data_IF_815087377461
#
_entry.id   IF_815087377461
#
_cell.length_a   1.000
_cell.length_b   1.000
_cell.length_c   1.000
_cell.angle_alpha   90.00
_cell.angle_beta   90.00
_cell.angle_gamma   90.00
#
_symmetry.space_group_name_H-M   'P 1'
#
loop_
_entity.id
_entity.type
_entity.pdbx_description
1 polymer ?
#
# COMPACT_ATOMS: atom_id res chain seq x y z
N UNK A 1 3.00 1.34 20.83
CA UNK A 1 3.26 0.81 19.70
C UNK A 1 3.82 2.89 19.21
N UNK A 2 5.06 2.79 18.67
CA UNK A 2 5.17 4.26 18.04
C UNK A 2 4.14 4.08 16.68
N UNK A 3 3.68 5.71 17.03
CA UNK A 3 2.69 6.01 15.69
C UNK A 3 3.60 6.46 13.99
N UNK A 4 4.00 4.87 13.87
CA UNK A 4 4.86 5.14 12.49
C UNK A 4 3.54 5.82 11.19
N UNK A 5 4.19 7.28 10.82
CA UNK A 5 3.28 7.74 9.97
C UNK A 5 3.90 6.89 8.44
N UNK A 6 2.48 6.32 7.99
CA UNK A 6 3.23 5.07 6.81
C UNK A 6 3.00 5.80 5.42
N UNK A 7 2.42 6.79 6.01
CA UNK A 7 2.30 8.08 4.07
C UNK A 7 3.76 8.79 4.28
N UNK A 8 4.23 8.90 5.51
CA UNK A 8 5.99 9.26 5.12
C UNK A 8 6.78 8.44 5.17
N UNK A 9 6.61 7.17 5.14
CA UNK A 9 7.15 5.88 4.45
C UNK A 9 7.17 5.76 3.02
N UNK A 10 5.81 6.07 2.59
CA UNK A 10 5.45 5.87 1.12
C UNK A 10 6.20 6.98 0.41
N UNK A 11 6.27 7.86 1.02
CA UNK A 11 6.90 9.45 0.48
C UNK A 11 8.73 9.53 0.32
N UNK A 12 8.78 8.47 1.35
CA UNK A 12 10.66 8.45 1.67
C UNK A 12 11.41 6.95 0.47
N UNK A 13 10.65 6.75 0.11
CA UNK A 13 11.01 4.75 -0.55
C UNK A 13 10.33 5.06 -1.87
N UNK A 14 9.12 5.80 -2.06
CA UNK A 14 9.13 6.63 -3.93
C UNK A 14 10.04 6.88 -4.49
N UNK A 15 10.02 6.10 -5.59
CA UNK A 15 11.38 6.48 -7.13
C UNK A 15 10.99 8.55 -6.47
N UNK A 16 12.17 8.90 -6.81
CA UNK A 16 12.54 10.38 -6.60
C UNK A 16 12.40 10.47 -8.11
N UNK A 17 11.91 11.76 -8.56
CA UNK A 17 11.76 12.56 -9.45
C UNK A 17 13.36 12.71 -9.78
N UNK A 18 14.02 12.99 -11.48
CA UNK A 18 15.01 13.52 -12.15
C UNK A 18 15.26 14.95 -11.62
N UNK A 19 16.57 15.07 -11.27
CA UNK A 19 16.62 16.17 -11.38
C UNK A 19 16.92 17.37 -11.99
N UNK A 20 16.64 18.45 -11.79
CA UNK A 20 16.50 19.78 -12.80
C UNK A 20 17.99 20.28 -13.11
N UNK A 21 19.10 20.95 -14.10
CA UNK A 21 20.12 21.11 -13.87
C UNK A 21 19.42 23.04 -13.00
N UNK A 22 20.27 23.21 -12.27
CA UNK A 22 20.41 24.48 -11.93
C UNK A 22 21.03 25.29 -12.25
N UNK A 23 21.90 25.03 -13.56
CA UNK A 23 22.45 25.94 -14.59
C UNK A 23 21.30 26.25 -16.18
N UNK A 24 20.51 25.76 -16.40
CA UNK A 24 19.93 25.85 -17.25
C UNK A 24 18.01 25.44 -17.11
N UNK A 25 17.80 25.17 -15.84
CA UNK A 25 16.36 24.19 -15.72
C UNK A 25 15.88 22.98 -16.90
N UNK A 26 16.53 22.17 -17.33
CA UNK A 26 16.29 21.67 -18.10
C UNK A 26 16.46 20.32 -17.74
N UNK A 27 15.86 19.39 -17.39
CA UNK A 27 15.36 17.89 -17.04
C UNK A 27 17.16 17.01 -17.33
N UNK A 28 17.78 16.56 -16.27
CA UNK A 28 19.07 16.20 -15.98
C UNK A 28 19.22 14.42 -16.79
N UNK A 29 19.94 13.59 -17.53
CA UNK A 29 20.14 12.69 -17.84
C UNK A 29 21.06 11.99 -16.72
N UNK A 30 20.73 10.40 -16.99
CA UNK A 30 21.72 9.52 -15.95
C UNK A 30 23.39 9.69 -16.62
N UNK A 31 23.97 9.83 -15.77
CA UNK A 31 25.31 9.43 -16.18
C UNK A 31 26.22 8.47 -15.60
N UNK A 32 25.71 7.84 -14.45
CA UNK A 32 26.64 6.82 -13.99
C UNK A 32 25.43 6.02 -12.33
N UNK A 33 24.94 5.27 -12.64
CA UNK A 33 24.96 4.56 -11.10
C UNK A 33 26.17 3.57 -10.72
N UNK A 34 25.80 3.86 -9.30
CA UNK A 34 26.62 2.88 -8.47
C UNK A 34 26.29 2.55 -6.91
N UNK A 35 25.62 1.14 -7.21
CA UNK A 35 24.28 1.36 -6.33
C UNK A 35 23.15 2.20 -6.12
N UNK A 36 23.25 2.77 -5.12
CA UNK A 36 21.96 4.03 -4.33
C UNK A 36 22.79 4.78 -4.50
N UNK A 37 24.22 5.06 -5.31
CA UNK A 37 24.57 6.69 -5.44
C UNK A 37 24.17 6.71 -7.27
N UNK A 38 23.50 7.63 -7.88
CA UNK A 38 22.97 7.93 -9.27
C UNK A 38 23.79 9.58 -9.31
N UNK A 39 24.63 9.84 -10.21
CA UNK A 39 24.91 11.33 -11.00
C UNK A 39 24.01 11.39 -11.98
N UNK A 40 23.75 12.50 -11.95
CA UNK A 40 22.75 12.91 -13.14
C UNK A 40 24.09 14.48 -13.53
N UNK A 41 23.89 14.62 -14.90
CA UNK A 41 24.82 15.49 -15.58
C UNK A 41 23.65 15.96 -17.12
N UNK A 42 23.97 17.51 -17.03
CA UNK A 42 23.33 17.99 -18.15
C UNK A 42 24.41 18.39 -19.56
N UNK A 43 23.95 17.14 -20.19
CA UNK A 43 24.65 17.36 -21.49
C UNK A 43 24.04 18.19 -22.48
N UNK A 44 22.93 18.90 -22.33
CA UNK A 44 22.36 19.47 -23.40
C UNK A 44 22.21 18.74 -24.85
N UNK A 45 22.06 17.07 -24.71
CA UNK A 45 22.03 16.42 -25.62
C UNK A 45 20.82 16.45 -25.89
N UNK A 46 19.96 16.91 -26.94
CA UNK A 46 18.43 16.33 -27.52
C UNK A 46 18.25 14.60 -28.38
N UNK A 47 17.53 14.14 -28.24
CA UNK A 47 17.27 12.60 -28.87
C UNK A 47 16.09 12.72 -29.75
N UNK A 48 16.31 12.94 -31.17
CA UNK A 48 15.09 12.72 -31.74
C UNK A 48 15.46 11.63 -33.25
N UNK A 49 14.53 11.77 -33.75
CA UNK A 49 14.38 10.70 -35.17
C UNK A 49 15.93 10.77 -35.88
N UNK A 50 16.30 12.08 -35.89
CA UNK A 50 18.24 12.42 -36.49
C UNK A 50 19.14 11.55 -35.47
N UNK A 51 18.79 11.62 -34.45
CA UNK A 51 19.40 10.95 -33.63
C UNK A 51 19.99 11.70 -32.10
N UNK A 52 21.42 11.74 -31.95
CA UNK A 52 21.93 12.70 -31.15
C UNK A 52 22.29 13.80 -31.23
N UNK A 53 21.61 15.09 -31.00
CA UNK A 53 22.48 16.46 -31.55
C UNK A 53 22.47 17.66 -29.73
N UNK A 54 23.46 18.08 -30.08
CA UNK A 54 23.75 19.39 -28.79
C UNK A 54 23.25 20.81 -29.47
N UNK A 55 21.96 21.22 -28.69
CA UNK A 55 22.28 22.91 -28.64
C UNK A 55 24.04 23.45 -28.73
N UNK A 56 23.33 24.67 -29.49
CA UNK A 56 24.78 25.34 -30.38
C UNK A 56 25.57 25.64 -29.22
N UNK A 57 26.49 25.55 -29.40
CA UNK A 57 27.70 26.11 -28.15
C UNK A 57 28.00 24.61 -27.25
N UNK A 58 27.10 23.37 -27.35
CA UNK A 58 27.04 22.52 -26.38
C UNK A 58 27.41 21.14 -27.06
N UNK A 59 28.42 20.17 -26.09
CA UNK A 59 29.11 19.24 -25.69
C UNK A 59 29.01 18.13 -24.94
N UNK A 60 29.76 17.18 -25.27
CA UNK A 60 29.24 15.53 -24.46
C UNK A 60 30.17 16.06 -22.97
N UNK A 61 30.70 17.43 -23.11
CA UNK A 61 32.30 16.94 -21.93
C UNK A 61 32.18 18.61 -22.07
N UNK A 62 31.28 19.53 -22.01
CA UNK A 62 31.50 21.27 -22.09
C UNK A 62 31.70 21.68 -20.71
N UNK A 63 31.63 22.78 -19.76
CA UNK A 63 31.91 23.19 -18.45
C UNK A 63 30.43 23.29 -18.14
N UNK A 64 29.04 23.22 -18.99
CA UNK A 64 28.05 23.15 -18.82
C UNK A 64 27.96 21.95 -17.91
N UNK A 65 28.19 20.53 -18.68
CA UNK A 65 27.98 19.69 -18.19
C UNK A 65 29.65 18.85 -16.85
N UNK A 66 29.96 19.67 -16.93
CA UNK A 66 31.27 19.64 -15.34
C UNK A 66 30.32 20.31 -15.08
N UNK A 67 29.95 21.55 -14.48
CA UNK A 67 29.73 22.62 -13.18
C UNK A 67 27.75 21.99 -13.17
N UNK A 68 27.11 21.17 -13.52
CA UNK A 68 25.59 20.81 -13.95
C UNK A 68 25.81 19.38 -12.90
N UNK A 69 26.49 18.90 -12.53
CA UNK A 69 26.78 17.41 -12.25
C UNK A 69 25.78 17.02 -10.52
N UNK A 70 25.26 16.20 -10.41
CA UNK A 70 25.00 16.05 -8.91
C UNK A 70 25.01 14.76 -8.74
N UNK A 71 25.06 14.32 -7.24
CA UNK A 71 24.88 13.07 -7.07
C UNK A 71 23.96 12.61 -6.07
N UNK A 72 23.19 12.29 -6.25
CA UNK A 72 21.95 12.18 -5.78
C UNK A 72 22.19 10.37 -5.19
N UNK A 73 21.57 10.56 -3.65
CA UNK A 73 21.25 9.15 -2.87
C UNK A 73 19.56 8.46 -3.24
N UNK A 74 19.70 7.69 -4.18
CA UNK A 74 18.49 7.05 -4.38
C UNK A 74 17.95 6.00 -2.90
N UNK A 75 17.05 6.45 -1.82
CA UNK A 75 16.72 5.74 -1.15
C UNK A 75 15.59 4.57 -1.33
N UNK A 76 15.11 4.75 -2.97
CA UNK A 76 13.72 4.03 -2.97
C UNK A 76 13.85 2.71 -2.92
N UNK A 77 12.43 2.15 -2.48
CA UNK A 77 12.58 0.60 -2.11
C UNK A 77 10.97 -0.19 -2.32
N UNK A 78 10.64 -0.35 -3.52
CA UNK A 78 9.80 -0.91 -4.10
C UNK A 78 8.93 -2.52 -3.12
N UNK A 79 9.81 -2.91 -2.44
CA UNK A 79 9.67 -4.37 -1.18
C UNK A 79 9.15 -3.55 -0.16
N UNK A 80 9.52 -2.04 0.38
CA UNK A 80 9.47 -1.66 1.58
C UNK A 80 7.72 -1.23 1.02
N UNK A 81 6.88 -0.32 0.09
CA UNK A 81 6.56 -0.04 -0.20
C UNK A 81 4.79 -1.22 -1.02
N UNK A 82 5.51 -2.26 -0.97
CA UNK A 82 4.57 -3.57 -0.91
C UNK A 82 4.13 -4.38 0.07
N UNK A 83 5.33 -4.08 1.22
CA UNK A 83 4.90 -4.58 2.60
C UNK A 83 3.68 -3.43 3.15
N UNK A 84 3.95 -2.29 2.78
CA UNK A 84 2.56 -1.01 3.02
C UNK A 84 1.32 -1.39 2.63
N UNK A 85 1.68 -1.73 1.23
CA UNK A 85 0.35 -1.82 0.74
C UNK A 85 -0.39 -3.68 1.73
N UNK A 86 0.57 -4.64 1.54
CA UNK A 86 0.65 -5.84 1.89
C UNK A 86 -0.33 -5.66 3.74
N UNK A 87 0.36 -4.66 4.52
CA UNK A 87 -0.18 -4.12 5.73
C UNK A 87 -1.52 -3.69 5.65
N UNK A 88 -2.03 -2.57 4.64
CA UNK A 88 -2.94 -2.39 4.58
C UNK A 88 -4.17 -3.39 4.22
N UNK A 89 -4.04 -4.37 3.05
CA UNK A 89 -5.07 -5.56 3.09
C UNK A 89 -4.87 -6.27 3.88
N UNK A 90 -4.02 -6.61 4.67
CA UNK A 90 -4.20 -7.14 5.99
C UNK A 90 -5.01 -6.84 7.23
N UNK A 91 -4.89 -5.12 7.27
CA UNK A 91 -6.00 -4.93 8.66
C UNK A 91 -6.80 -4.43 7.91
N UNK A 92 -7.44 -4.14 6.84
CA UNK A 92 -9.10 -4.16 5.91
C UNK A 92 -9.64 -5.32 6.30
N UNK A 93 -8.36 -6.63 5.54
CA UNK A 93 -9.00 -8.21 6.64
C UNK A 93 -9.58 -8.38 7.51
N UNK A 94 -8.74 -7.96 8.71
CA UNK A 94 -8.89 -7.89 9.73
C UNK A 94 -10.26 -7.12 10.40
N UNK A 95 -10.98 -6.43 9.92
CA UNK A 95 -11.82 -5.03 10.12
C UNK A 95 -12.70 -5.90 9.87
N UNK A 96 -13.17 -6.69 8.29
CA UNK A 96 -13.71 -7.78 7.89
C UNK A 96 -14.25 -8.09 9.07
N UNK A 97 -13.21 -8.80 8.89
CA UNK A 97 -14.05 -10.65 9.48
C UNK A 97 -14.11 -10.23 10.87
N UNK A 98 -13.64 -9.11 11.44
CA UNK A 98 -13.61 -8.79 13.52
C UNK A 98 -15.56 -8.39 12.66
N UNK A 99 -15.83 -7.37 12.06
CA UNK A 99 -17.18 -7.66 11.69
C UNK A 99 -18.54 -8.83 11.44
N UNK A 100 -18.03 -9.76 10.17
CA UNK A 100 -18.27 -11.08 10.12
C UNK A 100 -18.33 -11.91 11.54
N UNK A 101 -17.67 -12.23 12.81
CA UNK A 101 -17.45 -12.83 13.76
C UNK A 101 -18.83 -12.07 14.80
N UNK A 102 -18.90 -10.71 15.17
CA UNK A 102 -19.57 -9.84 15.53
C UNK A 102 -21.52 -10.19 15.29
N UNK A 103 -21.47 -9.95 13.73
CA UNK A 103 -22.88 -10.58 12.88
C UNK A 103 -23.27 -11.79 13.13
N UNK A 104 -22.45 -13.15 13.25
CA UNK A 104 -22.09 -14.38 13.66
C UNK A 104 -22.61 -14.52 14.99
N UNK A 105 -21.99 -14.18 15.49
CA UNK A 105 -22.27 -14.47 17.27
C UNK A 105 -23.54 -13.73 17.06
N UNK A 106 -23.89 -12.45 17.08
CA UNK A 106 -25.44 -12.31 17.13
C UNK A 106 -26.62 -12.89 16.69
N UNK A 107 -26.42 -13.68 15.50
CA UNK A 107 -27.06 -14.67 14.82
C UNK A 107 -27.59 -15.36 15.65
N UNK A 108 -26.00 -16.57 15.94
CA UNK A 108 -26.24 -17.12 16.82
C UNK A 108 -26.94 -17.03 18.64
N UNK A 109 -26.92 -16.29 18.75
CA UNK A 109 -27.53 -16.21 20.38
C UNK A 109 -29.05 -16.18 19.87
N UNK A 110 -29.51 -15.15 18.95
CA UNK A 110 -31.62 -15.13 18.43
C UNK A 110 -31.63 -16.74 18.00
N UNK A 111 -30.43 -17.70 17.51
CA UNK A 111 -31.08 -18.62 17.10
C UNK A 111 -31.55 -19.97 18.60
N UNK A 112 -30.17 -19.41 19.31
CA UNK A 112 -30.27 -20.37 20.91
C UNK A 112 -31.30 -20.02 21.54
N UNK A 113 -31.56 -18.75 21.41
CA UNK A 113 -32.60 -18.15 22.42
C UNK A 113 -33.98 -19.17 21.89
N UNK A 114 -34.42 -19.18 20.56
CA UNK A 114 -36.06 -19.49 19.46
C UNK A 114 -35.72 -20.95 19.88
N UNK A 115 -34.30 -21.84 20.10
CA UNK A 115 -34.38 -23.03 20.51
C UNK A 115 -34.79 -23.72 21.98
N UNK A 116 -34.22 -23.00 22.91
CA UNK A 116 -34.61 -22.95 24.72
C UNK A 116 -35.86 -23.11 24.95
N UNK A 117 -36.53 -21.87 23.90
CA UNK A 117 -38.33 -21.21 23.86
C UNK A 117 -38.99 -22.59 23.18
N UNK A 118 -38.27 -23.12 22.61
CA UNK A 118 -38.81 -24.30 21.46
C UNK A 118 -39.11 -25.48 22.37
N UNK A 119 -37.74 -26.00 22.79
CA UNK A 119 -37.73 -27.28 24.04
C UNK A 119 -38.46 -26.68 24.97
N UNK A 120 -38.42 -25.76 25.56
CA UNK A 120 -39.33 -25.51 26.67
C UNK A 120 -40.92 -25.61 26.44
N UNK A 121 -41.39 -25.34 25.35
CA UNK A 121 -42.44 -25.56 25.00
C UNK A 121 -43.02 -26.66 24.27
N UNK A 122 -41.86 -27.88 23.68
CA UNK A 122 -42.03 -29.03 23.90
C UNK A 122 -42.38 -29.95 25.21
N UNK A 123 -41.74 -29.44 26.23
CA UNK A 123 -41.48 -29.82 27.38
C UNK A 123 -42.89 -29.79 28.24
N UNK A 124 -43.41 -29.04 28.17
CA UNK A 124 -45.00 -28.33 28.36
C UNK A 124 -45.61 -29.42 28.01
N UNK A 125 -45.53 -29.16 26.64
CA UNK A 125 -46.47 -29.96 26.29
C UNK A 125 -46.67 -31.65 26.38
N UNK A 126 -45.44 -32.36 26.34
CA UNK A 126 -44.92 -33.72 26.98
C UNK A 126 -45.81 -33.56 28.69
N UNK A 127 -45.44 -32.68 29.21
CA UNK A 127 -46.62 -32.89 30.76
C UNK A 127 -48.02 -32.92 30.60
N UNK A 128 -48.45 -31.58 29.49
CA UNK A 128 -49.39 -32.06 29.27
C UNK A 128 -50.04 -33.41 28.75
N UNK A 129 -49.75 -33.69 27.93
CA UNK A 129 -50.55 -35.31 27.35
C UNK A 129 -50.18 -36.43 28.63
N UNK A 130 -48.95 -36.38 29.21
CA UNK A 130 -48.75 -37.28 30.28
C UNK A 130 -49.64 -37.36 31.14
N UNK A 131 -49.84 -35.91 31.37
CA UNK A 131 -51.37 -35.77 32.62
C UNK A 131 -52.40 -36.33 32.23
N UNK A 132 -52.89 -35.93 30.97
CA UNK A 132 -54.40 -36.38 29.92
C UNK A 132 -54.29 -38.12 30.05
N UNK A 133 -53.20 -38.85 29.96
CA UNK A 133 -53.20 -39.77 30.06
C UNK A 133 -53.12 -40.57 31.18
N UNK A 134 -52.90 -40.31 32.27
CA UNK A 134 -52.89 -40.88 33.45
C UNK A 134 -54.35 -40.83 34.12
N UNK A 135 -55.14 -39.85 33.45
CA UNK A 135 -56.58 -39.83 34.16
C UNK A 135 -57.84 -40.41 33.73
N UNK A 136 -57.40 -40.81 32.52
CA UNK A 136 -58.19 -41.37 31.70
C UNK A 136 -58.14 -42.91 31.90
#
# INVERSE_FOLDING_TARGET
>A
MSNINKQALRERYSPKPVPKCHICGEEMTIQRISASRITYGCTGATYDDIGCHYAEGRSIADDHYEQSRVTVVDVSDPDVLALLDELEHYKSREERVTKLVLDNSTSWDVLYEKLEAAEKRIAEQREYYEGVIADG
#
